data_IF_236163120772
#
_entry.id   IF_236163120772
#
_cell.length_a   1.000
_cell.length_b   1.000
_cell.length_c   1.000
_cell.angle_alpha   90.00
_cell.angle_beta   90.00
_cell.angle_gamma   90.00
#
_symmetry.space_group_name_H-M   'P 1'
#
loop_
_entity.id
_entity.type
_entity.pdbx_description
1 polymer ?
#
# COMPACT_ATOMS: atom_id res chain seq x y z
N UNK A 1 -10.62 -26.62 23.25
CA UNK A 1 -10.49 -26.31 22.28
C UNK A 1 -8.29 -25.79 22.01
N UNK A 2 -7.67 -26.56 22.04
CA UNK A 2 -6.10 -25.79 21.46
C UNK A 2 -5.49 -25.17 20.88
N UNK A 3 -4.81 -24.40 20.97
CA UNK A 3 -4.89 -23.15 20.54
C UNK A 3 -4.35 -23.00 18.80
N UNK A 4 -3.81 -24.65 18.64
CA UNK A 4 -3.46 -24.85 17.31
C UNK A 4 -4.23 -25.16 16.17
N UNK A 5 -5.33 -25.59 17.12
CA UNK A 5 -6.53 -26.62 16.53
C UNK A 5 -7.71 -24.98 15.68
N UNK A 6 -7.19 -24.08 16.47
CA UNK A 6 -8.18 -22.46 16.51
C UNK A 6 -7.55 -21.49 15.42
N UNK A 7 -6.08 -21.73 15.02
CA UNK A 7 -5.44 -20.95 14.39
C UNK A 7 -5.65 -22.21 12.97
N UNK A 8 -5.31 -23.34 12.94
CA UNK A 8 -6.02 -23.97 11.84
C UNK A 8 -7.33 -23.97 11.35
N UNK A 9 -8.34 -23.79 11.80
CA UNK A 9 -9.60 -23.36 11.52
C UNK A 9 -9.42 -22.22 11.00
N UNK A 10 -8.98 -21.09 11.65
CA UNK A 10 -9.09 -19.78 11.14
C UNK A 10 -8.12 -19.52 10.17
N UNK A 11 -6.81 -20.33 9.52
CA UNK A 11 -6.21 -20.28 8.33
C UNK A 11 -7.51 -20.83 7.31
N UNK A 12 -8.08 -22.04 7.25
CA UNK A 12 -8.39 -22.60 6.64
C UNK A 12 -9.93 -21.30 6.38
N UNK A 13 -10.48 -20.91 7.54
CA UNK A 13 -11.63 -20.18 7.35
C UNK A 13 -11.01 -18.71 5.93
N UNK A 14 -10.14 -18.32 6.56
CA UNK A 14 -9.02 -17.17 5.72
C UNK A 14 -8.71 -17.54 4.37
N UNK A 15 -8.96 -18.66 4.06
CA UNK A 15 -8.40 -19.25 2.50
C UNK A 15 -9.59 -19.87 1.94
N UNK A 16 -10.96 -20.15 2.25
CA UNK A 16 -11.73 -20.33 1.80
C UNK A 16 -12.89 -18.88 1.42
N UNK A 17 -12.53 -17.80 2.75
CA UNK A 17 -13.52 -16.44 2.51
C UNK A 17 -12.45 -15.07 1.84
N UNK A 18 -11.43 -15.49 1.34
CA UNK A 18 -10.55 -14.61 0.80
C UNK A 18 -10.88 -14.39 -0.82
N UNK A 19 -11.72 -13.23 -1.39
CA UNK A 19 -11.59 -12.71 -2.42
C UNK A 19 -10.48 -13.00 -3.52
N UNK A 20 -10.27 -13.64 -4.58
CA UNK A 20 -9.11 -13.85 -5.33
C UNK A 20 -8.89 -12.11 -5.76
N UNK A 21 -7.13 -12.00 -5.14
CA UNK A 21 -6.34 -11.45 -5.48
C UNK A 21 -6.28 -11.15 -6.42
N UNK A 22 -7.08 -9.66 -7.45
CA UNK A 22 -6.64 -9.28 -8.14
C UNK A 22 -5.22 -8.27 -8.51
N UNK A 23 -4.79 -8.29 -9.04
CA UNK A 23 -3.08 -7.93 -9.46
C UNK A 23 -2.99 -6.96 -10.75
N UNK A 24 -2.39 -6.51 -10.79
CA UNK A 24 -1.43 -6.13 -12.21
C UNK A 24 -0.52 -5.12 -11.96
N UNK A 25 0.76 -4.80 -13.21
CA UNK A 25 1.67 -4.46 -13.01
C UNK A 25 3.12 -5.60 -12.46
N UNK A 26 3.64 -5.07 -11.95
CA UNK A 26 5.00 -5.84 -11.41
C UNK A 26 5.28 -6.87 -10.11
N UNK A 27 4.60 -7.93 -9.94
CA UNK A 27 4.52 -9.24 -9.51
C UNK A 27 5.78 -9.30 -8.41
N UNK A 28 6.96 -9.04 -8.93
CA UNK A 28 7.88 -9.11 -7.99
C UNK A 28 8.30 -8.62 -6.95
N UNK A 29 7.25 -7.60 -6.81
CA UNK A 29 7.46 -6.83 -5.51
C UNK A 29 6.97 -7.47 -4.49
N UNK A 30 5.90 -8.59 -4.63
CA UNK A 30 5.00 -9.50 -3.62
C UNK A 30 6.00 -10.54 -2.82
N UNK A 31 7.14 -10.12 -3.45
CA UNK A 31 8.36 -10.96 -2.65
C UNK A 31 8.98 -10.05 -1.66
N UNK A 32 9.20 -8.62 -2.25
CA UNK A 32 10.08 -7.72 -1.04
C UNK A 32 9.46 -7.78 0.34
N UNK A 33 10.06 -7.30 1.14
CA UNK A 33 9.95 -6.67 2.89
C UNK A 33 9.22 -5.36 2.14
N UNK A 34 8.06 -4.89 2.69
CA UNK A 34 7.16 -3.90 2.57
C UNK A 34 6.83 -2.94 3.78
N UNK A 35 6.75 -1.47 3.48
CA UNK A 35 6.27 -0.88 4.59
C UNK A 35 5.21 -0.26 4.12
N UNK A 36 4.41 -0.60 4.78
CA UNK A 36 3.12 0.54 4.35
C UNK A 36 3.30 2.09 5.41
N UNK A 37 2.45 3.38 4.13
CA UNK A 37 2.35 4.41 4.52
C UNK A 37 0.83 4.33 4.63
N UNK A 38 0.40 5.19 5.78
CA UNK A 38 -0.97 5.14 5.52
C UNK A 38 -1.39 6.81 6.42
N UNK A 39 -2.08 7.82 6.10
CA UNK A 39 -2.24 8.57 6.69
C UNK A 39 -3.62 9.47 6.61
N UNK A 40 -3.75 10.26 8.16
CA UNK A 40 -5.29 10.90 7.84
C UNK A 40 -5.42 11.64 6.66
N UNK A 41 -7.15 11.67 7.13
CA UNK A 41 -7.19 12.28 4.93
C UNK A 41 -6.92 14.08 5.44
N UNK A 42 -6.75 14.56 6.86
CA UNK A 42 -6.73 15.57 7.28
C UNK A 42 -5.12 15.45 8.17
N UNK A 43 -4.49 16.12 7.84
CA UNK A 43 -2.83 16.50 8.56
C UNK A 43 -2.50 17.38 8.56
N UNK A 44 -2.21 17.75 10.28
CA UNK A 44 -1.50 19.17 10.44
C UNK A 44 -0.27 19.25 9.94
N UNK A 45 -0.45 20.44 9.36
CA UNK A 45 1.21 21.86 8.47
C UNK A 45 2.22 21.12 9.07
N UNK A 46 2.47 20.96 10.54
CA UNK A 46 3.54 20.52 11.18
C UNK A 46 3.77 18.94 11.00
N UNK A 47 3.03 18.01 10.69
CA UNK A 47 3.40 16.87 10.71
C UNK A 47 3.65 16.59 8.82
N UNK A 48 3.52 17.74 7.69
CA UNK A 48 3.71 17.56 6.59
C UNK A 48 5.44 16.84 6.46
N UNK A 49 6.29 17.97 7.29
CA UNK A 49 7.56 18.02 6.75
C UNK A 49 8.17 17.47 7.55
N UNK A 50 7.61 16.01 8.50
CA UNK A 50 8.24 15.11 9.38
C UNK A 50 8.35 13.69 7.87
N UNK A 51 6.75 13.86 7.04
CA UNK A 51 6.35 12.77 5.99
C UNK A 51 7.64 13.52 5.11
N UNK A 52 7.70 14.63 4.67
CA UNK A 52 8.79 14.91 3.48
C UNK A 52 9.73 14.02 3.89
N UNK A 53 10.59 14.36 5.29
CA UNK A 53 11.87 14.04 5.14
C UNK A 53 12.17 12.49 4.90
N UNK A 54 10.88 11.88 5.67
CA UNK A 54 11.03 10.65 5.56
C UNK A 54 11.08 9.92 4.15
N UNK A 55 9.94 10.08 3.54
CA UNK A 55 9.98 10.07 1.80
C UNK A 55 11.75 10.58 0.95
N UNK A 56 12.29 11.43 1.65
CA UNK A 56 13.20 11.80 1.12
C UNK A 56 14.35 10.52 1.83
N UNK A 57 14.06 10.05 2.83
CA UNK A 57 15.29 8.86 3.27
C UNK A 57 15.25 7.70 2.65
N UNK A 58 14.38 7.55 1.52
CA UNK A 58 13.67 6.21 1.13
C UNK A 58 14.54 6.15 0.17
N UNK A 59 14.95 4.99 -0.72
CA UNK A 59 16.18 4.76 -1.83
C UNK A 59 15.07 3.18 -2.36
N UNK A 60 15.42 3.35 -3.57
CA UNK A 60 14.64 2.14 -4.18
C UNK A 60 15.02 0.83 -4.46
N UNK A 61 16.56 0.86 -3.97
CA UNK A 61 17.24 -0.47 -3.98
C UNK A 61 16.90 -1.10 -2.64
N UNK A 62 16.59 -0.37 -1.49
CA UNK A 62 16.09 -0.81 -0.36
C UNK A 62 14.85 -0.34 0.20
N UNK A 63 13.80 -0.21 -0.17
CA UNK A 63 12.43 0.42 0.38
C UNK A 63 11.47 0.17 -0.50
N UNK A 64 10.77 -0.69 -0.33
CA UNK A 64 9.52 -1.00 -1.29
C UNK A 64 8.36 -0.51 -0.20
N UNK A 65 7.45 0.99 -1.01
CA UNK A 65 6.27 1.02 0.11
C UNK A 65 5.13 0.47 -0.86
N UNK A 66 4.27 0.18 0.50
CA UNK A 66 2.34 0.13 0.24
C UNK A 66 1.62 1.27 0.31
N UNK A 67 0.94 1.59 -0.32
CA UNK A 67 -0.32 3.34 0.22
C UNK A 67 -1.79 2.90 -0.46
N UNK A 68 -2.29 3.40 0.57
CA UNK A 68 -3.99 3.43 -0.24
C UNK A 68 -4.64 4.58 -1.07
N UNK A 69 -3.53 5.29 -1.06
CA UNK A 69 -3.67 6.73 -2.28
C UNK A 69 -5.47 7.47 -1.93
N UNK A 70 -5.71 7.23 -0.71
CA UNK A 70 -7.14 7.77 -0.39
C UNK A 70 -7.08 9.37 0.20
N UNK A 71 -5.75 9.94 1.00
CA UNK A 71 -6.04 10.91 1.47
C UNK A 71 -4.68 12.29 0.45
N UNK A 72 -5.57 12.98 0.83
CA UNK A 72 -4.41 14.09 0.20
C UNK A 72 -3.18 14.08 -0.33
N UNK A 73 -2.79 13.56 1.37
CA UNK A 73 -1.21 13.30 1.69
C UNK A 73 -0.33 12.08 1.01
N UNK A 74 -1.38 11.23 1.07
CA UNK A 74 -1.13 9.73 0.43
C UNK A 74 -1.15 10.19 -1.01
N UNK A 75 -1.70 10.72 -1.31
CA UNK A 75 -1.69 11.00 -3.15
C UNK A 75 -0.21 12.04 -3.52
N UNK A 76 -0.02 12.86 -2.84
CA UNK A 76 1.59 13.37 -2.89
C UNK A 76 2.40 12.23 -2.75
N UNK A 77 2.51 11.60 -1.75
CA UNK A 77 3.40 10.55 -1.25
C UNK A 77 4.00 9.72 -2.52
N UNK A 78 2.55 9.52 -2.97
CA UNK A 78 2.71 8.35 -4.39
C UNK A 78 3.13 8.69 -5.53
N UNK A 79 3.01 10.07 -5.12
CA UNK A 79 3.57 10.56 -6.63
C UNK A 79 5.17 10.62 -6.62
N UNK A 80 5.52 11.04 -5.02
CA UNK A 80 6.91 11.26 -4.72
C UNK A 80 7.97 10.21 -5.05
N UNK A 81 7.16 9.21 -4.33
CA UNK A 81 7.78 8.11 -4.73
C UNK A 81 7.74 7.72 -6.01
N UNK A 82 7.03 7.65 -6.94
CA UNK A 82 6.54 7.39 -8.46
C UNK A 82 8.36 8.23 -8.81
N UNK A 83 8.40 9.56 -8.88
CA UNK A 83 9.54 10.07 -9.08
C UNK A 83 10.60 9.89 -8.91
N UNK A 84 10.92 9.36 -7.52
CA UNK A 84 11.87 8.89 -7.09
C UNK A 84 12.29 7.24 -7.11
N UNK A 85 11.47 6.78 -8.20
CA UNK A 85 11.81 5.62 -8.81
C UNK A 85 11.33 4.66 -7.61
N UNK A 86 11.05 4.50 -6.32
CA UNK A 86 10.86 3.75 -5.14
C UNK A 86 10.16 2.79 -5.78
N UNK A 87 10.36 1.48 -5.56
CA UNK A 87 9.19 0.21 -5.48
C UNK A 87 8.03 0.95 -4.29
N UNK A 88 6.95 1.11 -5.54
CA UNK A 88 5.42 1.01 -5.25
C UNK A 88 4.41 0.30 -5.18
N UNK A 89 3.63 -0.36 -3.91
CA UNK A 89 2.20 -1.33 -4.40
C UNK A 89 1.25 -0.26 -3.87
N UNK A 90 -0.07 0.32 -4.87
CA UNK A 90 -1.20 0.87 -4.58
C UNK A 90 -2.08 -0.21 -4.24
N UNK A 91 -2.55 -0.17 -2.94
CA UNK A 91 -3.88 -0.99 -2.38
C UNK A 91 -4.70 -0.44 -2.81
N UNK A 92 -6.14 -0.59 -3.40
CA UNK A 92 -7.76 -0.47 -3.96
C UNK A 92 -7.96 -0.78 -3.41
N UNK A 93 -9.06 -0.09 -2.29
CA UNK A 93 -10.43 -0.72 -1.38
C UNK A 93 -11.08 -0.59 -2.08
N UNK A 94 -11.54 -0.39 -3.59
CA UNK A 94 -12.38 -0.99 -4.61
C UNK A 94 -11.52 -2.32 -5.74
N UNK A 95 -12.50 -2.53 -6.52
CA UNK A 95 -11.63 -3.37 -7.53
C UNK A 95 -10.72 -2.19 -8.48
N UNK A 96 -9.89 -3.35 -9.59
CA UNK A 96 -9.50 -2.28 -10.34
C UNK A 96 -10.01 -2.25 -11.60
N UNK A 97 -10.55 -0.71 -11.81
CA UNK A 97 -11.00 -0.08 -13.11
C UNK A 97 -10.33 -0.91 -14.28
N UNK A 98 -11.44 -1.52 -15.23
CA UNK A 98 -10.83 -1.67 -16.13
C UNK A 98 -10.57 -0.58 -16.93
N UNK A 99 -10.90 0.37 -16.92
CA UNK A 99 -10.29 1.94 -17.49
C UNK A 99 -10.30 3.40 -16.45
N UNK A 100 -9.41 3.95 -16.24
CA UNK A 100 -9.07 4.99 -15.58
C UNK A 100 -9.94 6.25 -15.69
N UNK A 101 -10.73 6.97 -15.14
CA UNK A 101 -11.44 7.86 -15.46
C UNK A 101 -10.89 9.08 -15.75
N UNK A 102 -11.24 9.80 -16.98
CA UNK A 102 -10.54 10.98 -17.15
C UNK A 102 -10.67 11.49 -16.12
N UNK A 103 -9.29 12.91 -16.01
CA UNK A 103 -9.60 13.92 -15.11
C UNK A 103 -10.40 14.94 -15.67
N UNK A 104 -11.18 15.69 -14.74
CA UNK A 104 -12.62 16.50 -14.89
C UNK A 104 -11.94 17.96 -14.92
#
# INVERSE_FOLDING_TARGET
MNNQQFEDQLSAYIMNNTPPLYQSGNGELMSKKKTAFLCSRQVPENETVSIYRWTNQLSPERDCILCGNHSKMEQEVFHMLLEKKIPIILVLAESIKEEWSPPY
#
